data_IF_058444656279
#
_entry.id   IF_058444656279
#
_cell.length_a   1.000
_cell.length_b   1.000
_cell.length_c   1.000
_cell.angle_alpha   90.00
_cell.angle_beta   90.00
_cell.angle_gamma   90.00
#
_symmetry.space_group_name_H-M   'P 1'
#
loop_
_entity.id
_entity.type
_entity.pdbx_description
1 polymer ?
#
# COMPACT_ATOMS: atom_id res chain seq x y z
N UNK A 1 3.81 75.80 7.18
CA UNK A 1 2.74 74.99 6.26
C UNK A 1 4.11 73.66 6.78
N UNK A 2 3.55 73.11 7.88
CA UNK A 2 2.48 72.17 7.81
C UNK A 2 2.76 71.16 7.23
N UNK A 3 2.27 69.59 7.33
CA UNK A 3 2.51 68.43 8.29
C UNK A 3 3.04 67.24 7.81
N UNK A 4 4.00 66.52 8.37
CA UNK A 4 4.49 65.44 9.07
C UNK A 4 2.76 64.59 9.13
N UNK A 5 3.07 63.10 9.30
CA UNK A 5 2.93 61.76 10.31
C UNK A 5 2.80 60.93 9.51
N UNK A 6 4.09 60.01 10.33
CA UNK A 6 4.64 58.73 10.64
C UNK A 6 3.97 58.98 12.36
N UNK A 7 3.27 57.58 12.61
CA UNK A 7 3.16 57.55 14.10
C UNK A 7 2.74 56.10 13.99
N UNK A 8 3.97 55.00 14.77
CA UNK A 8 3.94 54.49 15.46
C UNK A 8 3.51 54.92 16.98
N UNK A 9 2.13 54.31 17.35
CA UNK A 9 2.12 55.29 18.67
C UNK A 9 1.84 53.62 19.91
N UNK A 10 2.94 53.63 20.85
CA UNK A 10 2.83 52.81 21.82
C UNK A 10 3.29 53.16 22.78
N UNK A 11 2.21 54.15 24.17
CA UNK A 11 2.70 54.54 25.44
C UNK A 11 1.40 54.34 26.43
N UNK A 12 1.82 54.09 27.73
CA UNK A 12 0.94 53.45 28.59
C UNK A 12 1.95 54.06 30.00
N UNK A 13 1.19 54.30 31.28
CA UNK A 13 1.76 54.73 32.54
C UNK A 13 0.57 54.63 33.43
N UNK A 14 0.43 53.60 34.24
CA UNK A 14 0.49 53.96 36.17
C UNK A 14 0.81 52.31 36.65
N UNK A 15 2.12 52.08 37.07
CA UNK A 15 2.37 52.48 38.67
C UNK A 15 1.87 51.69 39.55
N UNK A 16 2.42 51.01 40.48
CA UNK A 16 3.72 50.05 40.87
C UNK A 16 4.08 48.99 41.66
N UNK A 17 4.69 48.47 41.70
CA UNK A 17 5.72 48.00 43.25
C UNK A 17 6.30 46.36 42.93
N UNK A 18 7.77 46.42 43.02
CA UNK A 18 8.57 45.38 42.83
C UNK A 18 8.94 45.62 45.03
N UNK A 19 9.53 44.77 45.54
CA UNK A 19 10.66 44.00 44.88
C UNK A 19 10.94 42.60 44.78
N UNK A 20 12.22 41.50 44.65
CA UNK A 20 13.36 41.62 44.66
C UNK A 20 14.03 40.59 43.81
N UNK A 21 14.74 40.30 43.11
CA UNK A 21 15.94 39.23 42.78
C UNK A 21 16.25 37.59 43.12
N UNK A 22 16.82 37.25 42.66
CA UNK A 22 17.62 37.34 41.40
C UNK A 22 18.58 36.37 40.34
N UNK A 23 18.88 36.38 40.08
CA UNK A 23 20.32 36.18 38.72
C UNK A 23 20.14 34.60 38.21
N UNK A 24 20.21 35.08 36.52
CA UNK A 24 21.34 34.37 35.57
C UNK A 24 21.65 33.03 35.55
N UNK A 25 21.23 32.28 34.48
CA UNK A 25 22.52 31.52 33.44
C UNK A 25 21.81 30.82 32.49
N UNK A 26 22.21 30.97 31.41
CA UNK A 26 22.39 30.63 30.04
C UNK A 26 21.88 29.10 30.00
N UNK A 27 20.74 28.23 29.37
CA UNK A 27 21.11 27.17 28.32
C UNK A 27 20.20 27.37 27.37
N UNK A 28 20.56 27.28 25.82
CA UNK A 28 20.21 26.76 24.58
C UNK A 28 19.98 25.58 25.03
N UNK A 29 18.76 24.98 24.72
CA UNK A 29 18.50 23.42 24.73
C UNK A 29 17.24 24.14 22.82
N UNK A 30 18.04 23.44 22.01
CA UNK A 30 17.41 23.12 20.82
C UNK A 30 16.52 21.59 21.18
N UNK A 31 15.08 22.06 21.48
CA UNK A 31 14.37 21.08 21.30
C UNK A 31 13.47 20.73 20.04
N UNK A 32 14.49 19.61 19.63
CA UNK A 32 13.87 19.18 18.16
C UNK A 32 12.58 18.48 18.44
N UNK A 33 11.45 18.98 18.29
CA UNK A 33 10.25 17.78 18.29
C UNK A 33 9.98 16.97 17.03
N UNK A 34 10.23 15.66 17.40
CA UNK A 34 9.90 14.57 16.91
C UNK A 34 8.71 14.56 16.65
N UNK A 35 8.06 14.99 15.39
CA UNK A 35 6.39 14.16 15.01
C UNK A 35 6.34 13.00 14.33
N UNK A 36 6.08 12.29 14.38
CA UNK A 36 5.97 10.62 14.22
C UNK A 36 4.91 10.54 13.01
N UNK A 37 5.86 9.54 12.07
CA UNK A 37 5.12 9.20 10.69
C UNK A 37 4.18 7.44 11.18
N UNK A 38 3.53 7.97 12.04
CA UNK A 38 2.14 7.18 11.77
C UNK A 38 1.76 6.52 10.57
N UNK A 39 1.49 5.17 10.18
CA UNK A 39 0.60 4.73 9.14
C UNK A 39 0.03 4.33 10.26
N UNK A 40 -1.36 4.82 10.49
CA UNK A 40 -2.77 4.23 11.29
C UNK A 40 -3.33 3.31 10.44
N UNK A 41 -3.81 2.27 11.16
CA UNK A 41 -4.66 1.36 10.98
C UNK A 41 -5.88 2.53 10.58
N UNK A 42 -7.16 2.04 9.55
CA UNK A 42 -8.25 2.54 9.68
C UNK A 42 -8.60 2.76 10.41
N UNK A 43 -9.32 1.81 11.36
CA UNK A 43 -9.71 1.71 12.51
C UNK A 43 -9.06 3.05 13.48
N UNK A 44 -8.02 3.39 13.93
CA UNK A 44 -8.11 4.49 14.57
C UNK A 44 -7.67 6.09 13.93
N UNK A 45 -8.67 6.28 13.89
CA UNK A 45 -9.50 7.85 13.81
C UNK A 45 -9.29 8.92 15.22
N UNK A 46 -8.76 9.44 15.31
CA UNK A 46 -9.04 10.06 16.80
C UNK A 46 -10.13 10.86 16.72
N UNK A 47 -10.90 10.87 15.84
CA UNK A 47 -12.19 11.96 16.35
C UNK A 47 -13.69 10.50 15.98
N UNK A 48 -13.14 9.34 16.60
CA UNK A 48 -14.59 8.96 15.99
C UNK A 48 -15.10 8.41 17.28
N UNK A 49 -14.83 9.47 18.05
CA UNK A 49 -16.03 9.49 19.26
C UNK A 49 -17.43 10.04 19.29
N UNK A 50 -18.16 9.37 18.62
CA UNK A 50 -19.83 10.02 18.60
C UNK A 50 -20.45 8.54 18.00
N UNK A 51 -21.29 7.67 19.00
CA UNK A 51 -22.03 6.89 18.61
C UNK A 51 -23.56 7.60 17.74
N UNK A 52 -23.46 6.98 16.24
CA UNK A 52 -23.88 6.44 15.57
C UNK A 52 -24.64 5.09 14.93
N UNK A 53 -25.29 5.14 14.95
CA UNK A 53 -26.08 3.62 13.71
C UNK A 53 -26.06 3.87 12.95
N UNK A 54 -24.91 3.35 12.75
CA UNK A 54 -24.45 3.26 10.73
C UNK A 54 -25.28 2.06 10.17
N UNK A 55 -25.65 2.04 9.17
CA UNK A 55 -25.70 1.50 8.08
C UNK A 55 -24.41 0.86 7.48
N UNK A 56 -23.63 -0.28 7.91
CA UNK A 56 -22.34 -1.35 7.50
C UNK A 56 -23.27 -1.86 6.19
N UNK A 57 -22.55 -1.70 4.94
CA UNK A 57 -22.52 -3.30 3.64
C UNK A 57 -22.61 -3.94 4.48
N UNK A 58 -23.31 -5.08 3.98
CA UNK A 58 -23.64 -6.22 4.54
C UNK A 58 -22.28 -7.39 4.75
N UNK A 59 -21.68 -7.15 3.70
CA UNK A 59 -20.08 -7.65 4.09
C UNK A 59 -19.32 -7.64 4.80
N UNK A 60 -18.91 -6.35 5.69
CA UNK A 60 -18.48 -5.71 6.55
C UNK A 60 -18.94 -5.93 7.86
N UNK A 61 -20.03 -6.18 7.75
CA UNK A 61 -21.21 -6.27 9.34
C UNK A 61 -20.65 -6.98 10.13
N UNK A 62 -19.93 -8.40 9.49
CA UNK A 62 -19.63 -9.31 10.40
C UNK A 62 -17.99 -8.85 10.78
N UNK A 63 -17.46 -7.67 10.04
CA UNK A 63 -16.08 -7.31 10.53
C UNK A 63 -16.40 -6.53 12.19
N UNK A 64 -16.60 -5.21 12.05
CA UNK A 64 -17.44 -4.76 12.62
C UNK A 64 -17.83 -5.57 14.35
N UNK A 65 -18.27 -6.59 14.29
CA UNK A 65 -19.01 -7.46 15.40
C UNK A 65 -17.82 -8.24 16.24
N UNK A 66 -16.84 -8.54 15.98
CA UNK A 66 -15.50 -9.03 16.58
C UNK A 66 -15.29 -8.59 17.72
N UNK A 67 -16.03 -7.96 18.23
CA UNK A 67 -15.14 -6.93 20.04
C UNK A 67 -15.15 -7.99 21.15
N UNK A 68 -15.17 -9.66 20.97
CA UNK A 68 -15.27 -10.26 22.45
C UNK A 68 -14.38 -11.35 22.05
N UNK A 69 -12.89 -10.78 22.27
CA UNK A 69 -12.36 -11.66 22.42
C UNK A 69 -11.21 -11.00 23.43
N UNK A 70 -11.37 -11.44 24.75
CA UNK A 70 -10.81 -11.14 26.16
C UNK A 70 -9.27 -10.66 26.07
N UNK A 71 -9.08 -9.58 26.63
CA UNK A 71 -7.76 -9.10 26.96
C UNK A 71 -6.96 -10.45 27.74
N UNK A 72 -6.00 -11.41 26.74
CA UNK A 72 -5.02 -12.47 27.29
C UNK A 72 -3.61 -11.20 27.08
N UNK A 73 -3.40 -10.88 28.15
CA UNK A 73 -2.04 -10.15 28.40
C UNK A 73 -0.91 -11.21 27.54
N UNK A 74 -0.04 -10.08 26.75
CA UNK A 74 1.14 -10.38 25.80
C UNK A 74 2.41 -10.86 26.74
N UNK A 75 3.27 -11.66 26.58
CA UNK A 75 4.51 -11.99 27.25
C UNK A 75 4.90 -10.87 27.34
N UNK A 76 5.85 -9.70 27.80
CA UNK A 76 6.45 -8.80 27.31
C UNK A 76 7.95 -9.66 27.03
N UNK A 77 8.15 -9.92 25.70
CA UNK A 77 9.70 -10.17 25.29
C UNK A 77 9.97 -8.79 24.50
N UNK A 78 11.20 -7.79 25.27
CA UNK A 78 11.55 -6.82 24.97
C UNK A 78 12.47 -6.87 23.40
N UNK A 79 11.04 -6.87 22.42
CA UNK A 79 11.67 -6.08 21.13
C UNK A 79 12.11 -4.57 21.51
N UNK A 80 13.13 -4.05 21.16
CA UNK A 80 13.31 -2.60 21.75
C UNK A 80 12.31 -2.08 19.85
N UNK A 81 10.82 -1.74 20.49
CA UNK A 81 10.41 -1.33 18.94
C UNK A 81 11.25 0.14 18.92
N UNK A 82 11.38 0.76 19.56
CA UNK A 82 11.97 2.02 19.69
C UNK A 82 13.54 2.28 19.03
N UNK A 83 13.76 1.19 19.22
CA UNK A 83 15.08 1.03 18.53
C UNK A 83 14.96 0.36 17.14
N UNK A 84 14.56 -0.58 16.67
CA UNK A 84 14.03 -0.64 15.42
C UNK A 84 13.15 0.46 14.53
N UNK A 85 12.51 1.29 15.07
CA UNK A 85 11.96 2.25 14.59
C UNK A 85 12.84 3.48 14.45
N UNK A 86 14.04 3.64 15.40
CA UNK A 86 15.38 4.29 15.49
C UNK A 86 16.19 4.17 14.15
N UNK A 87 16.09 2.76 13.47
CA UNK A 87 17.15 2.06 12.61
C UNK A 87 16.17 2.29 11.54
N UNK A 88 14.90 2.08 11.28
CA UNK A 88 14.22 2.14 10.08
C UNK A 88 14.09 3.70 9.73
N UNK A 89 13.89 4.34 10.62
CA UNK A 89 14.46 5.75 10.06
C UNK A 89 15.36 6.40 9.54
N UNK A 90 16.31 5.72 10.43
CA UNK A 90 17.72 6.44 10.16
C UNK A 90 18.04 5.35 8.29
N UNK A 91 17.65 4.29 8.07
CA UNK A 91 17.39 4.11 6.91
C UNK A 91 16.62 4.47 5.65
N UNK A 92 15.60 5.22 6.21
CA UNK A 92 14.76 5.53 5.54
C UNK A 92 15.35 6.94 4.87
N UNK A 93 15.95 8.19 5.93
CA UNK A 93 17.00 8.94 5.60
C UNK A 93 17.92 8.95 4.62
N UNK A 94 18.37 7.96 4.69
CA UNK A 94 19.92 7.58 3.60
C UNK A 94 19.20 6.46 2.81
N UNK A 95 18.13 6.68 1.82
CA UNK A 95 17.12 6.47 0.97
C UNK A 95 17.28 6.99 0.22
N UNK A 96 17.97 7.09 -1.22
CA UNK A 96 17.45 8.03 -2.11
C UNK A 96 16.89 8.11 -2.57
N UNK A 97 16.34 9.61 -3.30
CA UNK A 97 14.76 9.49 -3.81
C UNK A 97 14.75 9.23 -5.39
N UNK A 98 13.89 7.93 -5.46
CA UNK A 98 14.26 7.20 -6.88
C UNK A 98 13.63 7.81 -7.89
N UNK A 99 13.16 9.15 -7.79
CA UNK A 99 12.25 9.84 -8.84
C UNK A 99 13.44 10.77 -9.00
N UNK A 100 14.30 11.47 -8.26
CA UNK A 100 15.47 12.32 -8.25
C UNK A 100 15.61 12.99 -9.71
N UNK A 101 16.17 11.76 -10.36
CA UNK A 101 16.92 12.07 -11.76
C UNK A 101 15.70 12.82 -13.29
N UNK A 102 13.97 12.65 -12.51
CA UNK A 102 13.16 13.08 -13.46
C UNK A 102 12.68 14.44 -13.15
N UNK A 103 13.67 15.32 -12.32
CA UNK A 103 13.68 16.39 -11.75
C UNK A 103 12.07 17.12 -11.76
N UNK A 104 11.22 16.25 -11.48
CA UNK A 104 9.28 16.72 -10.91
C UNK A 104 9.45 17.89 -9.91
N UNK A 105 10.55 18.41 -9.19
CA UNK A 105 10.17 19.71 -8.76
C UNK A 105 10.56 20.52 -9.56
N UNK A 106 10.91 20.31 -10.67
CA UNK A 106 10.93 21.73 -11.88
C UNK A 106 9.83 21.80 -12.84
N UNK A 107 8.43 20.89 -12.00
CA UNK A 107 7.21 20.74 -12.71
C UNK A 107 6.43 22.32 -12.42
N UNK A 108 5.21 22.09 -13.34
CA UNK A 108 4.77 23.22 -13.08
C UNK A 108 3.62 22.53 -11.49
N UNK A 109 3.80 23.31 -10.54
CA UNK A 109 2.59 23.35 -9.41
C UNK A 109 1.10 22.95 -9.52
N UNK A 110 0.29 21.51 -9.89
CA UNK A 110 -1.36 21.80 -9.60
C UNK A 110 -2.00 21.39 -8.54
N UNK A 111 -3.03 22.48 -8.10
CA UNK A 111 -4.02 22.23 -7.30
C UNK A 111 -4.89 21.14 -7.66
N UNK A 112 -5.30 19.99 -6.81
CA UNK A 112 -5.89 18.67 -7.05
C UNK A 112 -7.15 18.48 -6.20
N UNK A 113 -8.12 18.43 -6.35
CA UNK A 113 -9.08 17.69 -5.32
C UNK A 113 -8.96 16.05 -5.32
N UNK A 114 -8.81 15.78 -4.18
CA UNK A 114 -8.47 14.44 -3.63
C UNK A 114 -10.17 13.89 -2.65
N UNK A 115 -10.43 12.70 -3.54
CA UNK A 115 -11.21 11.97 -2.72
C UNK A 115 -11.29 10.93 -1.99
N UNK A 116 -11.41 10.95 -0.89
CA UNK A 116 -10.63 9.29 -0.16
C UNK A 116 -12.10 8.83 0.19
N UNK A 117 -11.93 7.37 -0.17
CA UNK A 117 -12.41 6.42 0.52
C UNK A 117 -12.87 6.24 1.68
N UNK A 118 -13.37 5.82 3.30
CA UNK A 118 -13.75 5.36 4.28
C UNK A 118 -14.22 4.00 4.57
N UNK A 119 -13.48 2.25 4.09
CA UNK A 119 -14.32 1.66 3.99
C UNK A 119 -15.16 1.07 5.07
N UNK A 120 -14.23 1.83 6.35
CA UNK A 120 -15.55 1.08 7.47
C UNK A 120 -17.05 2.16 7.72
N UNK A 121 -16.47 3.30 7.68
CA UNK A 121 -17.69 4.35 8.07
C UNK A 121 -18.70 4.51 6.37
N UNK A 122 -18.04 4.17 5.21
CA UNK A 122 -18.62 3.83 4.07
C UNK A 122 -18.92 5.48 3.38
N UNK A 123 -18.10 6.51 4.18
CA UNK A 123 -18.22 7.93 3.79
C UNK A 123 -16.93 7.92 2.73
N UNK A 124 -16.93 9.07 2.18
CA UNK A 124 -15.99 10.17 1.06
C UNK A 124 -15.54 11.19 1.72
N UNK A 125 -14.14 11.31 1.63
CA UNK A 125 -13.87 12.43 2.56
C UNK A 125 -12.67 13.13 1.36
N UNK A 126 -12.96 14.84 1.36
CA UNK A 126 -12.88 15.38 0.37
C UNK A 126 -11.59 16.43 0.96
N UNK A 127 -10.15 16.62 0.22
CA UNK A 127 -9.38 18.06 0.80
C UNK A 127 -8.67 18.12 -0.58
N UNK A 128 -7.94 19.44 -0.30
CA UNK A 128 -6.84 20.05 -1.86
C UNK A 128 -6.08 19.71 -1.70
N UNK A 129 -4.70 19.06 -2.46
CA UNK A 129 -3.69 18.55 -2.20
C UNK A 129 -2.88 19.41 -3.87
N UNK A 130 -1.85 19.24 -3.01
CA UNK A 130 -0.50 19.97 -4.48
C UNK A 130 0.35 18.72 -5.13
N UNK A 131 -0.15 18.61 -6.55
CA UNK A 131 0.65 17.51 -7.00
C UNK A 131 1.69 18.34 -7.95
N UNK A 132 2.80 17.22 -7.95
CA UNK A 132 3.69 17.79 -9.73
C UNK A 132 3.60 16.10 -10.43
N UNK A 133 3.21 16.22 -11.87
CA UNK A 133 2.81 14.49 -12.18
C UNK A 133 3.84 15.00 -13.48
N UNK A 134 4.42 13.75 -13.73
CA UNK A 134 5.35 13.63 -15.39
C UNK A 134 4.44 14.03 -16.19
N UNK A 135 4.43 14.34 -17.44
CA UNK A 135 3.20 14.39 -18.58
C UNK A 135 3.69 13.20 -19.34
N UNK A 136 4.85 12.50 -19.36
CA UNK A 136 5.05 11.33 -19.84
C UNK A 136 4.26 10.13 -18.88
N UNK A 137 3.44 8.98 -19.48
CA UNK A 137 3.80 7.64 -18.35
C UNK A 137 5.29 6.69 -18.30
N UNK A 138 5.03 6.02 -17.32
CA UNK A 138 6.47 5.42 -17.45
C UNK A 138 6.34 4.02 -17.24
N UNK A 139 4.83 3.73 -16.80
CA UNK A 139 4.15 2.17 -16.52
C UNK A 139 2.92 2.37 -17.39
N UNK A 140 2.39 1.24 -17.60
CA UNK A 140 1.25 0.53 -18.23
C UNK A 140 1.06 -0.75 -18.49
N UNK A 141 0.13 -0.61 -17.31
CA UNK A 141 -1.26 -2.09 -17.20
C UNK A 141 -2.27 -2.00 -18.48
N UNK A 142 -2.94 -3.10 -18.54
CA UNK A 142 -3.70 -3.82 -19.33
C UNK A 142 -4.74 -2.55 -19.45
N UNK A 143 -5.32 -1.95 -18.84
CA UNK A 143 -6.89 -1.26 -18.57
C UNK A 143 -5.81 0.59 -18.37
N UNK A 144 -4.99 1.01 -17.77
CA UNK A 144 -4.33 1.56 -17.21
C UNK A 144 -3.13 2.09 -17.27
N UNK A 145 -2.62 3.25 -17.71
CA UNK A 145 -1.11 4.03 -17.57
C UNK A 145 -1.01 4.32 -16.08
N UNK A 146 0.36 4.73 -15.95
CA UNK A 146 0.93 5.19 -14.39
C UNK A 146 1.90 6.51 -15.28
N UNK A 147 1.57 7.50 -14.08
CA UNK A 147 2.52 8.67 -13.93
C UNK A 147 3.27 8.84 -13.05
N UNK A 148 4.60 9.20 -13.39
CA UNK A 148 5.35 9.60 -11.65
C UNK A 148 5.05 10.55 -11.28
N UNK A 149 4.21 11.22 -9.91
CA UNK A 149 3.98 12.11 -9.35
C UNK A 149 4.17 12.30 -7.87
N UNK A 150 4.47 13.28 -7.60
CA UNK A 150 5.14 13.87 -6.28
C UNK A 150 3.68 14.48 -5.79
N UNK A 151 3.41 14.16 -4.25
CA UNK A 151 2.40 15.22 -3.41
C UNK A 151 3.32 15.75 -2.53
N UNK A 152 2.77 16.99 -2.32
CA UNK A 152 3.39 17.74 -0.94
C UNK A 152 2.63 17.70 -0.38
N UNK A 153 3.39 17.17 1.20
CA UNK A 153 2.93 16.98 2.50
C UNK A 153 1.92 18.34 2.89
N UNK A 154 0.68 18.01 3.64
CA UNK A 154 -0.07 18.69 4.23
C UNK A 154 -0.02 19.46 5.33
N UNK A 155 1.27 19.03 6.14
CA UNK A 155 1.64 18.95 7.36
C UNK A 155 2.93 19.94 7.89
N UNK A 156 4.00 19.45 6.40
CA UNK A 156 4.77 20.71 6.39
C UNK A 156 4.40 22.06 6.37
N UNK A 157 4.74 23.25 6.95
CA UNK A 157 4.68 24.25 6.81
C UNK A 157 6.28 24.98 5.66
N UNK A 158 6.73 24.07 5.44
CA UNK A 158 7.45 24.55 4.20
C UNK A 158 7.95 23.70 2.83
N UNK A 159 6.75 24.61 1.95
CA UNK A 159 6.99 23.45 0.60
C UNK A 159 7.91 23.20 -0.13
N UNK A 160 8.31 22.30 0.39
CA UNK A 160 9.66 21.34 -0.05
C UNK A 160 9.42 20.35 -0.80
N UNK A 161 9.60 20.54 -2.18
CA UNK A 161 8.86 19.31 -3.69
C UNK A 161 10.34 18.44 -3.52
N UNK A 162 11.46 18.59 -3.31
CA UNK A 162 12.95 17.49 -2.90
C UNK A 162 12.36 16.54 -2.13
N UNK A 163 11.75 16.93 -1.37
CA UNK A 163 11.29 16.25 0.29
C UNK A 163 9.88 15.13 0.23
N UNK A 164 8.87 15.98 -0.81
CA UNK A 164 7.64 15.51 -1.32
C UNK A 164 7.50 13.79 -1.61
N UNK A 165 6.52 13.43 -0.85
CA UNK A 165 6.20 12.18 -1.20
C UNK A 165 5.90 11.17 -2.11
N UNK A 166 6.56 10.20 -3.38
CA UNK A 166 6.71 9.84 -4.40
C UNK A 166 5.51 8.80 -4.64
N UNK A 167 4.29 9.14 -5.43
CA UNK A 167 3.25 8.78 -5.82
C UNK A 167 2.76 8.08 -7.47
N UNK A 168 2.44 7.29 -7.66
CA UNK A 168 1.78 6.67 -9.16
C UNK A 168 0.28 7.51 -9.54
N UNK A 169 0.35 8.31 -10.35
CA UNK A 169 -1.07 8.69 -10.80
C UNK A 169 -1.18 7.98 -11.86
N UNK A 170 -2.75 7.27 -11.92
CA UNK A 170 -3.24 6.35 -12.89
C UNK A 170 -4.10 7.15 -13.43
N UNK A 171 -4.39 6.88 -14.80
CA UNK A 171 -5.88 6.84 -15.44
C UNK A 171 -5.66 5.58 -16.62
N UNK A 172 -7.17 5.33 -16.71
CA UNK A 172 -7.82 4.74 -17.59
C UNK A 172 -7.28 5.16 -19.42
N UNK A 173 -6.39 3.91 -19.65
CA UNK A 173 -6.24 3.95 -21.32
C UNK A 173 -7.45 4.63 -22.15
N UNK A 174 -8.21 3.58 -21.83
CA UNK A 174 -10.12 4.19 -22.92
C UNK A 174 -10.75 4.92 -21.58
N UNK A 175 -11.36 5.60 -22.34
CA UNK A 175 -12.55 6.80 -21.82
C UNK A 175 -13.64 5.90 -21.19
N UNK A 176 -13.56 6.01 -19.83
CA UNK A 176 -14.48 5.26 -18.44
C UNK A 176 -15.43 6.71 -18.05
N UNK A 177 -16.89 5.85 -17.58
CA UNK A 177 -17.38 7.00 -16.84
C UNK A 177 -16.70 7.38 -15.43
N UNK A 178 -17.08 8.21 -14.77
CA UNK A 178 -16.32 8.99 -14.12
C UNK A 178 -16.60 7.70 -12.85
N UNK A 179 -18.08 6.96 -12.43
CA UNK A 179 -17.96 6.65 -10.94
C UNK A 179 -17.20 5.08 -11.21
N UNK A 180 -16.66 5.15 -12.54
CA UNK A 180 -15.71 3.72 -12.76
C UNK A 180 -14.36 4.02 -11.83
N UNK A 181 -13.85 5.18 -11.47
CA UNK A 181 -12.67 5.76 -10.63
C UNK A 181 -12.98 5.49 -9.14
N UNK A 182 -14.32 5.98 -8.72
CA UNK A 182 -14.60 5.89 -7.17
C UNK A 182 -15.09 4.70 -7.05
N UNK A 183 -15.57 3.67 -7.78
CA UNK A 183 -15.79 2.04 -7.39
C UNK A 183 -14.32 1.27 -7.20
N UNK A 184 -13.32 1.71 -8.22
CA UNK A 184 -12.20 1.19 -7.76
C UNK A 184 -11.16 1.56 -7.14
N UNK A 185 -11.45 3.42 -6.28
CA UNK A 185 -11.19 3.15 -5.04
C UNK A 185 -11.82 2.13 -3.76
N UNK A 186 -13.33 2.21 -3.74
CA UNK A 186 -13.96 1.32 -2.61
C UNK A 186 -13.44 -0.34 -2.60
N UNK A 187 -13.08 -0.59 -4.05
CA UNK A 187 -12.74 -1.61 -4.08
C UNK A 187 -11.37 -2.42 -3.30
N UNK A 188 -10.63 -1.50 -3.84
CA UNK A 188 -8.72 -1.25 -3.39
C UNK A 188 -9.04 -1.23 -1.67
N UNK A 189 -9.85 -0.25 -1.11
CA UNK A 189 -9.73 0.20 0.27
C UNK A 189 -10.84 -1.12 1.46
N UNK A 190 -12.12 -1.66 0.36
CA UNK A 190 -12.78 -2.82 0.75
C UNK A 190 -11.24 -4.12 1.09
N UNK A 191 -10.85 -3.92 0.30
CA UNK A 191 -9.51 -5.51 0.15
C UNK A 191 -8.82 -4.95 0.96
N UNK A 192 -8.40 -3.84 1.23
CA UNK A 192 -7.44 -3.42 2.23
C UNK A 192 -8.08 -3.79 3.64
N UNK A 193 -9.42 -3.52 4.47
CA UNK A 193 -10.08 -4.43 5.59
C UNK A 193 -9.83 -5.74 5.48
N UNK A 194 -9.89 -6.30 4.28
CA UNK A 194 -9.33 -7.83 4.22
C UNK A 194 -7.80 -7.76 4.79
N UNK A 195 -7.38 -7.50 4.44
CA UNK A 195 -6.00 -7.56 4.65
C UNK A 195 -5.63 -7.30 6.13
N UNK A 196 -6.44 -6.29 6.73
CA UNK A 196 -6.69 -6.24 8.01
C UNK A 196 -6.32 -7.60 8.98
N UNK A 197 -8.01 -7.73 8.64
CA UNK A 197 -9.00 -8.77 8.70
C UNK A 197 -8.03 -10.09 8.87
N UNK A 198 -7.25 -10.67 7.81
CA UNK A 198 -6.18 -11.53 7.75
C UNK A 198 -5.34 -11.57 8.83
N UNK A 199 -4.67 -10.17 8.80
CA UNK A 199 -3.67 -10.01 9.78
C UNK A 199 -3.57 -10.17 11.03
N UNK A 200 -5.06 -9.76 11.79
CA UNK A 200 -5.69 -10.16 12.89
C UNK A 200 -5.74 -11.48 13.35
N UNK A 201 -5.23 -12.70 12.39
CA UNK A 201 -5.23 -13.89 12.54
C UNK A 201 -3.73 -14.63 12.60
N UNK A 202 -2.61 -13.24 13.19
CA UNK A 202 -1.23 -13.42 13.46
C UNK A 202 -0.73 -14.67 12.09
N UNK A 203 -0.81 -14.56 10.66
CA UNK A 203 -0.34 -15.23 9.58
C UNK A 203 1.02 -15.24 10.40
N UNK A 204 2.00 -16.38 9.26
CA UNK A 204 3.42 -16.32 9.65
C UNK A 204 3.93 -15.15 8.71
N UNK A 205 3.22 -14.54 7.93
CA UNK A 205 3.25 -12.89 7.57
C UNK A 205 2.50 -12.37 7.39
N UNK A 206 2.30 -11.14 7.71
CA UNK A 206 1.60 -9.98 7.70
C UNK A 206 1.47 -9.27 6.13
N UNK A 207 0.11 -8.99 5.60
CA UNK A 207 0.39 -8.36 4.44
C UNK A 207 -0.23 -6.88 4.58
N UNK A 208 -0.40 -6.13 3.41
CA UNK A 208 -1.20 -4.77 3.92
C UNK A 208 -1.43 -4.35 1.96
N UNK A 209 -2.72 -3.49 1.31
CA UNK A 209 -2.56 -3.28 0.76
C UNK A 209 -3.02 -1.69 0.28
N UNK A 210 -2.65 -1.35 -0.53
CA UNK A 210 -2.03 0.38 -0.60
C UNK A 210 -3.38 1.06 -0.23
N UNK A 211 -3.39 2.37 0.20
CA UNK A 211 -4.06 2.89 0.09
C UNK A 211 -4.53 3.75 -1.25
N UNK A 212 -5.59 3.95 -1.69
CA UNK A 212 -5.88 4.79 -3.30
C UNK A 212 -6.63 5.10 -2.93
N UNK A 213 -6.75 6.50 -3.68
CA UNK A 213 -7.97 7.73 -3.86
C UNK A 213 -7.76 8.04 -5.11
N UNK A 214 -9.04 9.09 -5.38
CA UNK A 214 -9.22 9.73 -6.84
C UNK A 214 -8.78 10.91 -6.49
N UNK A 215 -7.46 11.75 -7.27
CA UNK A 215 -7.16 13.03 -7.51
C UNK A 215 -8.16 13.54 -9.44
N UNK A 216 -8.49 14.59 -8.67
CA UNK A 216 -9.26 15.44 -10.13
C UNK A 216 -9.01 16.53 -10.34
N UNK A 217 -8.07 16.82 -11.64
CA UNK A 217 -7.11 18.20 -11.89
C UNK A 217 -7.95 19.00 -12.24
N UNK A 218 -8.63 19.90 -11.37
CA UNK A 218 -9.12 21.03 -11.36
C UNK A 218 -9.83 22.11 -13.06
N UNK A 219 -8.08 22.46 -12.67
CA UNK A 219 -7.59 23.29 -13.65
C UNK A 219 -7.10 22.50 -15.00
N UNK A 220 -7.43 21.76 -15.10
CA UNK A 220 -7.15 20.98 -16.13
C UNK A 220 -8.06 20.69 -17.31
N UNK A 221 -8.15 21.10 -18.73
CA UNK A 221 -9.91 20.97 -19.55
C UNK A 221 -9.66 19.43 -19.41
N UNK A 222 -11.23 19.42 -18.92
CA UNK A 222 -12.09 18.17 -18.98
C UNK A 222 -12.12 17.44 -17.55
N UNK A 223 -11.14 18.48 -16.74
CA UNK A 223 -11.22 17.74 -15.48
C UNK A 223 -10.61 16.81 -15.02
N UNK A 224 -9.62 16.10 -15.48
CA UNK A 224 -9.22 14.04 -15.50
C UNK A 224 -9.42 13.87 -14.51
N UNK A 225 -9.58 12.60 -13.94
CA UNK A 225 -9.48 12.41 -12.38
C UNK A 225 -8.32 10.79 -13.19
N UNK A 226 -7.49 10.63 -11.87
CA UNK A 226 -6.27 9.68 -11.65
C UNK A 226 -6.62 8.78 -10.41
N UNK A 227 -6.68 7.66 -10.52
CA UNK A 227 -6.00 7.25 -8.89
C UNK A 227 -4.64 7.41 -8.74
N UNK A 228 -4.74 7.83 -7.53
CA UNK A 228 -3.32 8.02 -6.38
C UNK A 228 -2.85 7.28 -5.38
N UNK A 229 -2.06 6.84 -5.49
CA UNK A 229 -1.18 5.69 -4.39
C UNK A 229 -0.11 5.61 -3.97
N UNK A 230 0.20 5.39 -3.43
CA UNK A 230 1.97 5.83 -3.06
C UNK A 230 3.01 4.55 -3.94
N UNK A 231 3.85 5.36 -4.46
CA UNK A 231 5.12 4.44 -5.07
C UNK A 231 5.67 3.47 -3.99
N UNK A 232 5.41 2.51 -4.80
CA UNK A 232 5.98 1.30 -3.78
C UNK A 232 7.56 0.71 -4.48
N UNK A 233 9.01 0.87 -3.88
CA UNK A 233 9.83 0.40 -4.49
C UNK A 233 10.01 -0.73 -4.57
N UNK A 234 10.75 -1.64 -5.94
CA UNK A 234 11.02 -2.87 -5.86
C UNK A 234 10.45 -3.79 -6.99
N UNK A 235 10.69 -5.12 -7.07
CA UNK A 235 10.29 -6.26 -8.24
C UNK A 235 8.55 -5.92 -8.34
N UNK A 236 7.84 -5.25 -9.00
CA UNK A 236 6.69 -5.68 -9.02
C UNK A 236 6.37 -7.22 -9.63
N UNK A 237 5.50 -7.71 -8.93
CA UNK A 237 5.07 -9.43 -8.80
C UNK A 237 3.62 -9.31 -9.04
N UNK A 238 3.31 -10.28 -9.99
CA UNK A 238 1.72 -10.56 -9.89
C UNK A 238 1.40 -11.86 -9.21
N UNK A 239 0.93 -12.09 -8.10
CA UNK A 239 1.16 -13.36 -7.94
C UNK A 239 -0.08 -14.62 -7.91
N UNK A 240 -1.58 -14.05 -8.25
CA UNK A 240 -2.30 -14.39 -8.97
C UNK A 240 -3.65 -13.84 -9.93
N UNK A 241 -4.26 -14.51 -11.08
CA UNK A 241 -5.08 -13.37 -11.45
C UNK A 241 -6.38 -13.86 -11.41
N UNK A 242 -7.40 -13.05 -11.42
CA UNK A 242 -8.76 -13.11 -11.77
C UNK A 242 -9.35 -13.46 -12.38
N UNK A 243 -8.69 -14.46 -13.04
CA UNK A 243 -9.30 -15.24 -13.70
C UNK A 243 -8.64 -17.00 -13.56
N UNK A 244 -8.00 -16.90 -12.21
CA UNK A 244 -7.50 -18.25 -11.71
C UNK A 244 -6.22 -18.58 -11.99
N UNK A 245 -5.71 -17.96 -13.12
CA UNK A 245 -3.89 -17.81 -13.56
C UNK A 245 -2.70 -18.02 -12.62
N UNK A 246 -2.09 -18.62 -12.29
CA UNK A 246 -0.85 -18.47 -11.40
C UNK A 246 0.35 -18.67 -12.11
N UNK A 247 1.19 -18.13 -11.98
CA UNK A 247 2.84 -18.37 -12.90
C UNK A 247 3.28 -19.17 -12.04
N UNK A 248 3.98 -19.63 -12.66
CA UNK A 248 4.45 -21.04 -12.13
C UNK A 248 6.46 -20.05 -11.17
N UNK A 249 6.61 -19.22 -12.17
CA UNK A 249 7.93 -18.96 -11.70
C UNK A 249 8.23 -18.16 -10.14
N UNK A 250 6.81 -17.81 -10.16
CA UNK A 250 6.98 -16.39 -8.68
C UNK A 250 5.89 -17.08 -7.62
N UNK A 251 5.53 -18.40 -7.69
CA UNK A 251 4.42 -19.25 -6.46
C UNK A 251 5.08 -18.63 -4.86
N UNK A 252 4.06 -17.94 -4.34
CA UNK A 252 4.29 -17.87 -2.74
C UNK A 252 2.99 -18.10 -1.95
N UNK A 253 3.14 -18.81 -1.08
CA UNK A 253 2.17 -19.36 -0.41
C UNK A 253 1.14 -18.52 -0.05
N UNK A 254 2.02 -17.04 0.96
CA UNK A 254 1.16 -15.74 1.85
C UNK A 254 -0.21 -15.63 0.71
N UNK A 255 0.32 -14.99 -0.55
CA UNK A 255 -0.93 -14.54 -1.64
C UNK A 255 -2.05 -15.62 -1.52
N UNK A 256 -1.47 -17.17 -2.34
CA UNK A 256 -2.78 -17.92 -2.02
C UNK A 256 -3.81 -18.04 -0.96
N UNK A 257 -2.96 -18.09 0.75
CA UNK A 257 -3.76 -18.42 1.76
C UNK A 257 -4.18 -17.27 1.65
N UNK A 258 -4.10 -15.86 1.55
CA UNK A 258 -4.57 -14.94 1.48
C UNK A 258 -6.18 -14.35 0.94
N UNK A 259 -6.26 -14.91 -0.37
CA UNK A 259 -6.89 -15.04 -1.50
C UNK A 259 -7.99 -16.16 -0.53
N UNK A 260 -7.36 -17.54 -0.22
CA UNK A 260 -8.21 -18.56 0.07
C UNK A 260 -9.07 -18.13 1.58
N UNK A 261 -8.32 -17.35 2.56
CA UNK A 261 -8.92 -17.17 3.91
C UNK A 261 -10.52 -16.09 3.58
N UNK A 262 -9.87 -15.25 2.79
CA UNK A 262 -10.81 -13.98 2.55
C UNK A 262 -12.05 -14.77 1.94
N UNK A 263 -12.16 -15.55 1.32
CA UNK A 263 -13.18 -16.49 0.91
C UNK A 263 -14.04 -17.47 2.00
N UNK A 264 -13.11 -17.94 3.14
CA UNK A 264 -13.35 -18.51 3.83
C UNK A 264 -13.78 -18.17 4.97
N UNK A 265 -13.35 -16.45 5.43
CA UNK A 265 -14.01 -15.55 6.43
C UNK A 265 -15.13 -14.98 6.26
N UNK A 266 -15.90 -14.87 4.65
CA UNK A 266 -16.67 -13.61 4.21
C UNK A 266 -17.93 -14.88 4.46
N UNK A 267 -17.60 -16.41 4.86
CA UNK A 267 -18.69 -17.41 4.94
C UNK A 267 -19.11 -17.41 2.89
N UNK A 268 -18.19 -17.48 2.26
CA UNK A 268 -18.16 -17.39 0.77
C UNK A 268 -18.95 -16.57 0.04
N UNK A 269 -19.34 -15.57 0.50
CA UNK A 269 -19.70 -14.53 -0.28
C UNK A 269 -19.24 -13.64 -1.15
N UNK A 270 -18.08 -13.25 -0.71
CA UNK A 270 -16.97 -12.81 -1.65
C UNK A 270 -15.56 -13.45 -1.68
N UNK A 271 -14.35 -13.66 -2.58
CA UNK A 271 -12.86 -13.19 -2.59
C UNK A 271 -12.15 -12.70 -2.83
N UNK A 272 -10.59 -11.94 -2.37
CA UNK A 272 -10.06 -10.94 -2.93
C UNK A 272 -9.28 -12.13 -3.58
N UNK A 273 -8.84 -11.42 -4.92
CA UNK A 273 -8.03 -12.16 -6.03
C UNK A 273 -7.19 -11.33 -6.96
N UNK A 274 -6.38 -11.60 -7.32
CA UNK A 274 -5.71 -10.49 -8.59
C UNK A 274 -4.53 -9.57 -7.60
N UNK A 275 -3.75 -10.30 -6.80
CA UNK A 275 -2.98 -10.37 -5.62
C UNK A 275 -1.62 -10.08 -6.30
N UNK A 276 -1.23 -8.61 -6.66
CA UNK A 276 0.24 -7.81 -7.12
C UNK A 276 0.77 -6.84 -6.48
N UNK A 277 1.88 -6.90 -6.12
CA UNK A 277 2.89 -5.68 -5.76
C UNK A 277 4.15 -6.05 -5.52
N UNK A 278 4.77 -4.96 -4.65
CA UNK A 278 6.00 -5.50 -4.05
C UNK A 278 6.33 -6.60 -2.50
N UNK A 279 6.77 -7.69 -2.71
CA UNK A 279 6.98 -8.51 -1.66
C UNK A 279 5.19 -8.49 -1.05
N UNK A 280 4.75 -8.06 0.17
CA UNK A 280 3.80 -8.27 1.31
C UNK A 280 2.75 -7.20 0.72
N UNK A 281 3.27 -6.52 0.52
CA UNK A 281 2.62 -5.12 0.09
C UNK A 281 2.03 -4.88 -1.48
N UNK A 282 0.37 -5.02 -1.39
CA UNK A 282 -0.05 -5.18 -2.47
C UNK A 282 -1.22 -3.85 -2.91
N UNK A 283 -1.61 -3.67 -4.25
CA UNK A 283 -1.80 -3.29 -5.32
C UNK A 283 -2.54 -3.39 -5.85
N UNK A 284 -3.53 -2.92 -6.45
CA UNK A 284 -4.95 -3.17 -7.58
C UNK A 284 -5.42 -4.47 -7.28
N UNK A 285 -5.97 -4.74 -6.07
CA UNK A 285 -6.84 -6.34 -6.25
C UNK A 285 -8.19 -6.38 -7.49
N UNK A 286 -8.57 -7.41 -7.17
CA UNK A 286 -10.55 -7.42 -7.56
C UNK A 286 -10.69 -8.22 -6.73
N UNK A 287 -12.30 -8.04 -6.54
CA UNK A 287 -13.04 -8.84 -5.31
C UNK A 287 -14.19 -9.74 -6.23
N UNK A 288 -14.27 -10.74 -6.15
CA UNK A 288 -15.51 -11.30 -6.82
C UNK A 288 -16.32 -11.33 -5.92
N UNK A 289 -17.37 -11.36 -6.15
CA UNK A 289 -18.78 -11.71 -5.09
C UNK A 289 -19.90 -13.05 -5.75
N UNK A 290 -20.74 -13.58 -4.39
CA UNK A 290 -21.68 -14.36 -5.29
C UNK A 290 -22.34 -13.62 -6.28
N UNK A 291 -22.95 -12.65 -5.55
CA UNK A 291 -23.71 -11.39 -7.03
C UNK A 291 -23.35 -10.93 -8.00
N UNK A 292 -22.10 -10.75 -8.07
CA UNK A 292 -20.99 -10.76 -9.19
C UNK A 292 -21.65 -9.42 -9.89
N UNK A 293 -22.14 -8.50 -9.42
CA UNK A 293 -22.33 -7.20 -10.12
C UNK A 293 -21.84 -5.63 -9.18
N UNK A 294 -21.48 -6.01 -8.12
CA UNK A 294 -20.74 -5.31 -7.70
C UNK A 294 -18.84 -4.86 -8.23
N UNK A 295 -17.94 -3.70 -7.75
CA UNK A 295 -16.66 -4.03 -7.81
C UNK A 295 -16.25 -3.92 -9.44
N UNK A 296 -17.31 -3.57 -10.29
CA UNK A 296 -16.98 -3.11 -11.72
C UNK A 296 -16.60 -4.49 -12.44
N UNK A 297 -16.43 -4.64 -13.46
CA UNK A 297 -16.23 -5.48 -14.85
C UNK A 297 -15.43 -6.74 -14.70
N UNK A 298 -14.60 -6.17 -13.50
CA UNK A 298 -13.47 -7.45 -13.26
C UNK A 298 -14.20 -8.25 -12.37
N UNK A 299 -15.06 -8.23 -11.95
CA UNK A 299 -15.95 -9.59 -10.89
C UNK A 299 -16.36 -10.40 -11.49
N UNK A 300 -15.88 -11.43 -11.48
CA UNK A 300 -16.34 -12.26 -12.34
C UNK A 300 -17.37 -13.64 -11.53
N UNK A 301 -18.07 -13.14 -10.02
CA UNK A 301 -18.56 -13.79 -9.81
C UNK A 301 -18.59 -15.09 -9.20
N UNK A 302 -19.48 -16.12 -9.18
CA UNK A 302 -19.47 -17.20 -8.82
C UNK A 302 -18.15 -18.17 -9.59
N UNK A 303 -17.97 -17.92 -10.85
CA UNK A 303 -17.61 -18.15 -11.75
C UNK A 303 -15.90 -17.78 -11.64
N UNK A 304 -15.63 -16.59 -11.12
CA UNK A 304 -14.30 -16.39 -10.59
C UNK A 304 -13.85 -16.94 -9.13
N UNK A 305 -14.63 -17.41 -8.27
CA UNK A 305 -14.60 -18.16 -7.61
C UNK A 305 -14.15 -19.37 -7.71
N UNK A 306 -14.89 -20.17 -8.74
CA UNK A 306 -14.43 -21.50 -8.93
C UNK A 306 -13.29 -21.38 -9.60
N UNK A 307 -12.85 -20.99 -10.60
CA UNK A 307 -11.30 -20.02 -11.24
C UNK A 307 -10.46 -20.24 -10.55
N UNK A 308 -10.43 -20.02 -9.33
CA UNK A 308 -9.56 -19.65 -8.12
C UNK A 308 -9.60 -20.91 -7.61
N UNK A 309 -10.39 -21.66 -7.22
CA UNK A 309 -10.29 -23.17 -6.32
C UNK A 309 -9.92 -24.16 -7.61
N UNK A 310 -10.08 -23.85 -8.66
CA UNK A 310 -9.77 -24.81 -9.84
C UNK A 310 -8.31 -24.99 -9.46
N UNK A 311 -7.18 -24.07 -9.90
CA UNK A 311 -6.22 -23.79 -9.54
C UNK A 311 -5.31 -23.70 -8.34
N UNK A 312 -5.98 -23.28 -7.11
CA UNK A 312 -5.47 -23.14 -5.48
C UNK A 312 -5.34 -24.34 -5.23
N UNK A 313 -4.36 -24.70 -4.36
CA UNK A 313 -4.46 -25.87 -3.87
C UNK A 313 -3.64 -25.25 -2.28
N UNK A 314 -4.68 -25.79 -0.78
CA UNK A 314 -4.02 -25.49 0.22
C UNK A 314 -2.83 -25.71 0.67
N UNK A 315 -1.80 -24.59 1.45
CA UNK A 315 -0.57 -24.90 1.71
C UNK A 315 -0.52 -24.70 2.95
N UNK A 316 0.76 -24.98 3.67
CA UNK A 316 1.16 -24.88 5.13
C UNK A 316 0.46 -23.48 6.08
N UNK A 317 0.05 -22.06 5.00
CA UNK A 317 -0.82 -21.20 5.74
C UNK A 317 -1.75 -21.52 6.23
N UNK A 318 -2.86 -21.92 4.88
CA UNK A 318 -3.86 -22.00 5.08
C UNK A 318 -4.45 -23.28 5.97
N UNK A 319 -3.40 -24.70 6.60
CA UNK A 319 -3.56 -25.34 7.39
C UNK A 319 -3.77 -24.74 8.90
N UNK A 320 -2.40 -24.20 8.91
CA UNK A 320 -2.62 -22.96 10.42
C UNK A 320 -3.42 -22.27 10.49
N UNK A 321 -4.03 -21.80 9.62
CA UNK A 321 -5.30 -20.84 9.77
C UNK A 321 -6.34 -21.53 10.05
N UNK A 322 -6.54 -22.91 9.55
CA UNK A 322 -7.88 -23.80 9.84
C UNK A 322 -8.08 -23.81 8.96
N UNK A 323 -8.07 -23.52 7.72
CA UNK A 323 -8.86 -22.58 6.48
C UNK A 323 -9.34 -24.50 5.84
N UNK A 324 -10.63 -24.65 5.59
CA UNK A 324 -11.47 -25.88 5.32
C UNK A 324 -10.75 -25.72 3.46
N UNK A 325 -9.94 -26.76 3.19
CA UNK A 325 -9.75 -27.38 1.79
C UNK A 325 -11.57 -27.33 1.04
N UNK A 326 -11.02 -26.67 -0.12
CA UNK A 326 -12.63 -26.65 -0.92
C UNK A 326 -13.00 -28.03 -1.67
N UNK A 327 -13.77 -28.71 -1.79
CA UNK A 327 -14.31 -30.15 -1.99
C UNK A 327 -14.09 -29.82 -3.67
N UNK A 328 -13.03 -30.35 -4.44
CA UNK A 328 -12.60 -30.97 -5.43
C UNK A 328 -12.91 -32.18 -5.91
N UNK A 329 -13.62 -32.08 -7.26
CA UNK A 329 -13.87 -33.94 -7.77
C UNK A 329 -12.92 -34.55 -8.14
N UNK A 330 -12.42 -35.83 -8.08
CA UNK A 330 -11.24 -36.60 -8.70
C UNK A 330 -10.79 -35.69 -9.84
N UNK A 331 -10.93 -35.90 -10.41
CA UNK A 331 -10.50 -35.32 -12.24
C UNK A 331 -10.12 -34.21 -11.51
N UNK A 332 -10.37 -32.75 -10.94
CA UNK A 332 -9.56 -31.48 -10.56
C UNK A 332 -8.89 -31.72 -9.02
N UNK A 333 -9.10 -32.90 -8.29
CA UNK A 333 -7.79 -33.05 -7.80
C UNK A 333 -6.62 -33.19 -8.02
N UNK A 334 -6.68 -34.09 -9.30
CA UNK A 334 -5.76 -34.35 -9.63
C UNK A 334 -4.70 -33.36 -10.86
N UNK A 335 -5.33 -32.41 -10.85
CA UNK A 335 -5.27 -31.25 -11.80
C UNK A 335 -4.12 -30.16 -10.52
N UNK A 336 -5.42 -30.08 -9.62
CA UNK A 336 -4.69 -29.24 -8.34
C UNK A 336 -3.11 -29.78 -7.67
N UNK A 337 -3.09 -31.13 -7.44
CA UNK A 337 -2.04 -31.83 -6.74
C UNK A 337 -0.70 -31.56 -8.17
N UNK A 338 -1.12 -31.70 -9.28
CA UNK A 338 -0.01 -31.23 -10.07
C UNK A 338 0.73 -30.06 -9.58
N UNK A 339 0.11 -28.96 -9.35
CA UNK A 339 -0.03 -27.58 -8.95
C UNK A 339 0.80 -27.56 -7.88
N UNK A 340 0.33 -28.32 -6.87
CA UNK A 340 0.55 -28.81 -5.89
C UNK A 340 2.32 -29.57 -5.65
N UNK A 341 2.80 -29.81 -6.76
CA UNK A 341 4.24 -30.03 -6.52
C UNK A 341 4.93 -28.86 -6.65
N UNK A 342 4.48 -27.79 -7.44
CA UNK A 342 5.28 -27.15 -8.06
C UNK A 342 5.33 -25.79 -6.33
N UNK A 343 4.35 -25.96 -5.86
CA UNK A 343 3.98 -24.93 -4.47
C UNK A 343 4.96 -25.88 -3.70
N UNK A 344 5.15 -26.91 -3.61
CA UNK A 344 6.29 -27.57 -2.45
C UNK A 344 7.56 -26.83 -2.51
N UNK A 345 7.56 -26.28 -3.90
CA UNK A 345 9.20 -25.88 -4.28
C UNK A 345 9.32 -23.88 -3.65
N UNK A 346 8.20 -23.60 -3.21
CA UNK A 346 7.94 -22.17 -3.20
C UNK A 346 8.33 -22.06 -1.32
N UNK A 347 9.58 -21.12 -1.43
CA UNK A 347 9.92 -20.64 -0.34
C UNK A 347 8.90 -19.28 0.15
N UNK A 348 8.89 -18.85 1.46
CA UNK A 348 8.50 -17.95 2.24
C UNK A 348 9.83 -17.14 2.17
N UNK A 349 9.74 -15.89 1.75
CA UNK A 349 10.88 -14.68 1.77
C UNK A 349 11.07 -13.88 2.72
N UNK A 350 11.05 -13.85 4.02
CA UNK A 350 11.04 -13.08 5.13
C UNK A 350 12.37 -11.75 4.44
N UNK A 351 11.22 -10.99 4.64
CA UNK A 351 12.62 -9.50 4.35
C UNK A 351 13.77 -9.59 5.43
N UNK A 352 14.88 -9.61 5.15
CA UNK A 352 15.89 -9.47 5.70
C UNK A 352 16.60 -10.39 5.66
N UNK A 353 18.50 -10.32 6.20
CA UNK A 353 18.62 -11.72 6.59
C UNK A 353 18.59 -12.00 8.18
N UNK A 354 18.15 -13.30 8.33
CA UNK A 354 17.83 -13.19 9.61
C UNK A 354 19.14 -13.17 10.11
N UNK A 355 19.58 -12.29 11.34
CA UNK A 355 20.59 -12.33 12.50
C UNK A 355 20.10 -13.45 13.60
N UNK A 356 20.69 -14.71 13.71
CA UNK A 356 20.23 -15.70 14.59
C UNK A 356 20.55 -15.11 16.04
N UNK A 357 19.67 -14.31 16.37
CA UNK A 357 19.76 -13.89 17.84
C UNK A 357 19.89 -15.28 18.54
N UNK A 358 20.64 -15.65 19.43
CA UNK A 358 20.90 -16.63 19.87
C UNK A 358 22.16 -17.42 20.01
N UNK A 359 23.54 -17.38 20.07
CA UNK A 359 24.59 -18.34 20.85
C UNK A 359 25.30 -17.38 22.20
N UNK A 360 25.12 -17.74 22.75
CA UNK A 360 26.08 -17.28 23.83
C UNK A 360 27.24 -17.60 23.62
N UNK A 361 28.51 -16.63 23.64
CA UNK A 361 30.16 -16.57 23.84
C UNK A 361 30.39 -17.15 22.56
N UNK A 362 31.32 -16.24 22.01
CA UNK A 362 32.55 -16.03 21.50
C UNK A 362 33.00 -14.39 21.66
N UNK A 363 33.70 -14.31 22.32
CA UNK A 363 34.86 -13.18 22.27
C UNK A 363 35.57 -13.00 21.07
N UNK A 364 35.91 -12.13 20.23
CA UNK A 364 36.66 -12.00 19.64
C UNK A 364 36.76 -10.62 18.73
N UNK A 365 37.90 -10.12 18.63
CA UNK A 365 38.61 -8.53 18.76
C UNK A 365 37.78 -7.83 17.36
N UNK A 366 37.98 -6.99 17.37
CA UNK A 366 38.31 -5.67 15.94
C UNK A 366 38.91 -6.23 14.61
N UNK A 367 39.20 -6.17 13.43
CA UNK A 367 39.59 -5.75 12.74
C UNK A 367 38.98 -5.33 11.24
N UNK A 368 39.58 -4.09 11.38
CA UNK A 368 39.30 -3.25 10.06
C UNK A 368 39.18 -3.94 8.50
N UNK A 369 38.70 -4.12 7.95
CA UNK A 369 38.94 -3.78 6.19
C UNK A 369 37.48 -3.94 5.45
N UNK A 370 36.76 -3.21 4.31
CA UNK A 370 35.94 -3.41 3.67
C UNK A 370 36.17 -4.47 2.40
N UNK A 371 35.05 -5.24 2.06
CA UNK A 371 35.89 -6.00 0.91
C UNK A 371 35.34 -5.21 -0.89
N UNK A 372 36.54 -5.47 -1.46
CA UNK A 372 36.56 -5.10 -3.09
C UNK A 372 35.41 -5.58 -3.57
N UNK A 373 34.79 -4.91 -4.52
CA UNK A 373 33.90 -4.78 -5.32
C UNK A 373 34.98 -5.33 -6.63
N UNK A 374 34.66 -6.70 -7.51
CA UNK A 374 35.53 -6.78 -8.89
C UNK A 374 34.52 -6.99 -9.53
N UNK A 375 34.13 -5.88 -10.69
CA UNK A 375 33.45 -6.10 -11.87
C UNK A 375 34.51 -6.70 -12.47
N UNK A 376 33.22 -7.72 -13.14
CA UNK A 376 33.16 -8.20 -14.53
C UNK A 376 32.60 -7.87 -15.59
N UNK A 377 33.02 -7.40 -16.51
CA UNK A 377 32.05 -7.02 -17.88
C UNK A 377 32.65 -8.10 -18.75
N UNK A 378 31.66 -8.82 -19.72
CA UNK A 378 31.84 -9.25 -20.58
C UNK A 378 30.58 -9.51 -22.03
N UNK A 379 31.02 -8.48 -23.12
CA UNK A 379 30.34 -8.51 -24.25
C UNK A 379 30.81 -9.75 -25.40
N UNK A 380 29.70 -10.32 -25.36
CA UNK A 380 29.80 -11.03 -27.03
C UNK A 380 28.44 -11.00 -27.44
N UNK A 381 27.13 -10.75 -27.62
CA UNK A 381 27.92 -10.28 -29.91
C UNK A 381 27.43 -11.44 -30.38
N UNK A 382 25.98 -11.07 -31.10
CA UNK A 382 25.59 -11.55 -32.59
C UNK A 382 24.17 -11.10 -32.80
N UNK A 383 24.20 -10.74 -34.18
CA UNK A 383 22.71 -10.14 -34.22
C UNK A 383 22.19 -11.01 -35.26
N UNK A 384 20.91 -10.64 -35.07
CA UNK A 384 19.96 -10.60 -36.48
C UNK A 384 19.14 -12.30 -36.93
N UNK A 385 18.07 -12.24 -36.73
CA UNK A 385 17.07 -12.61 -37.66
C UNK A 385 15.80 -12.30 -37.27
N UNK A 386 14.88 -11.68 -38.21
CA UNK A 386 13.50 -11.10 -38.67
C UNK A 386 12.56 -11.77 -38.46
N UNK A 387 11.84 -10.87 -37.84
CA UNK A 387 10.14 -10.65 -38.34
C UNK A 387 9.94 -11.47 -38.80
N UNK A 388 8.36 -12.30 -37.98
CA UNK A 388 7.06 -13.25 -38.70
C UNK A 388 6.11 -12.53 -37.37
N UNK A 389 4.98 -11.78 -37.80
CA UNK A 389 3.90 -12.13 -38.07
C UNK A 389 2.78 -12.08 -37.17
N UNK A 390 2.39 -11.73 -36.37
CA UNK A 390 0.75 -11.56 -35.60
C UNK A 390 -0.30 -12.86 -36.20
N UNK A 391 -0.98 -13.61 -36.36
CA UNK A 391 -1.79 -14.49 -36.54
C UNK A 391 -3.33 -14.57 -35.54
N UNK A 392 -4.09 -14.34 -35.82
CA UNK A 392 -5.18 -14.38 -35.82
C UNK A 392 -5.79 -15.69 -35.71
N UNK A 393 -6.59 -16.54 -34.69
CA UNK A 393 -7.25 -17.59 -35.37
C UNK A 393 -8.66 -17.35 -34.84
N UNK A 394 -9.40 -18.68 -35.34
CA UNK A 394 -11.03 -17.88 -36.07
C UNK A 394 -12.28 -18.26 -35.32
N UNK A 395 -13.18 -17.79 -35.22
CA UNK A 395 -14.32 -18.20 -35.02
C UNK A 395 -14.69 -18.60 -36.59
N UNK A 396 -15.34 -20.07 -36.34
CA UNK A 396 -16.28 -21.08 -36.74
C UNK A 396 -17.07 -21.80 -36.48
N UNK A 397 -17.94 -22.77 -36.34
CA UNK A 397 -19.22 -21.94 -36.97
C UNK A 397 -20.38 -22.57 -36.77
N UNK A 398 -21.58 -21.69 -36.42
CA UNK A 398 -22.80 -22.54 -36.83
C UNK A 398 -23.85 -21.46 -36.54
#
# INVERSE_FOLDING_TARGET
MADEDLIFRLEGVDGGQTPRAGHHGDSEADSDDEEGYFICPITDDPRSHQNGNFKVNNYSSNLTKSEQYGSSGSPASSFHFKEAWKHAIEKAKHMPDPWAEFHLEDIATECATRHRYNAVTGEWLEDEVLIKMASQPFGRGAMRECFRTKKLSNFLHTQQWKGASNYVAKRYIESVDRDVYFEDVRLQMEAKLWGEEYNRHKPPKQVDIMQMCVVELRDRPGKPLFHLEHYIEGKYIKYNSNSGFVRDDNMRLTPQAFSHFTFERSGHQLIVVDIQGVGDLYTDPQIHTEKGTDFGDGNLGVRGMALFFYSHACNRICKSMGLAPFDLSPRERDAVNQNTKLLQSAKTILRGTEEKCGSPRIRTLSGSRPPLLLRLSENSGDENMSDVTFDSLPSSPS
#
